data_IF_085257201632
#
_entry.id   IF_085257201632
#
_cell.length_a   1.000
_cell.length_b   1.000
_cell.length_c   1.000
_cell.angle_alpha   90.00
_cell.angle_beta   90.00
_cell.angle_gamma   90.00
#
_symmetry.space_group_name_H-M   'P 1'
#
loop_
_entity.id
_entity.type
_entity.pdbx_description
1 polymer ?
2 non-polymer ?
3 non-polymer ?
4 non-polymer ?
5 water ?
#
# COMPACT_ATOMS: atom_id res chain seq x y z
N UNK A 1 17.72 -10.31 8.82
CA UNK A 1 18.16 -8.94 9.22
C UNK A 1 16.95 -8.15 9.74
N UNK A 2 16.58 -7.10 9.02
CA UNK A 2 15.35 -6.36 9.27
C UNK A 2 14.13 -7.15 8.77
N UNK A 3 13.17 -7.45 9.66
CA UNK A 3 11.87 -8.02 9.26
C UNK A 3 11.05 -6.96 8.53
N UNK A 4 10.45 -7.32 7.40
CA UNK A 4 9.69 -6.37 6.59
C UNK A 4 8.24 -6.78 6.44
N UNK A 5 7.34 -5.91 6.90
CA UNK A 5 5.91 -6.20 6.94
C UNK A 5 5.17 -5.11 6.19
N UNK A 6 4.34 -5.45 5.20
CA UNK A 6 3.55 -4.40 4.53
C UNK A 6 2.10 -4.38 4.95
N UNK A 7 1.53 -3.18 5.00
CA UNK A 7 0.19 -2.99 5.52
C UNK A 7 -0.69 -2.64 4.34
N UNK A 8 -1.71 -3.45 4.07
CA UNK A 8 -2.50 -3.32 2.83
C UNK A 8 -3.97 -3.05 3.13
N UNK A 9 -4.65 -2.36 2.22
CA UNK A 9 -6.06 -2.07 2.44
C UNK A 9 -6.60 -1.13 1.40
N UNK A 10 -7.90 -0.92 1.42
CA UNK A 10 -8.49 0.00 0.50
C UNK A 10 -8.20 1.47 0.88
N UNK A 11 -8.50 2.39 -0.02
CA UNK A 11 -8.39 3.81 0.23
C UNK A 11 -9.23 4.08 1.48
N UNK A 12 -8.69 4.82 2.45
CA UNK A 12 -9.36 5.18 3.72
C UNK A 12 -9.80 4.04 4.63
N UNK A 13 -9.19 2.86 4.46
CA UNK A 13 -9.46 1.72 5.35
C UNK A 13 -8.93 1.97 6.75
N UNK A 14 -7.82 2.71 6.84
CA UNK A 14 -7.28 3.10 8.13
C UNK A 14 -5.81 2.83 8.30
N UNK A 15 -5.06 2.81 7.19
CA UNK A 15 -3.60 2.55 7.26
C UNK A 15 -2.77 3.57 8.04
N UNK A 16 -2.99 4.87 7.86
CA UNK A 16 -2.23 5.86 8.62
C UNK A 16 -2.63 5.87 10.08
N UNK A 17 -3.89 5.56 10.34
CA UNK A 17 -4.39 5.46 11.72
C UNK A 17 -3.66 4.34 12.46
N UNK A 18 -3.55 3.19 11.80
CA UNK A 18 -2.88 2.01 12.31
C UNK A 18 -1.36 2.25 12.43
N UNK A 19 -0.76 2.77 11.36
CA UNK A 19 0.65 3.11 11.33
C UNK A 19 1.08 4.03 12.46
N UNK A 20 0.21 4.95 12.86
CA UNK A 20 0.50 5.91 13.92
C UNK A 20 0.50 5.36 15.34
N UNK A 21 0.04 4.12 15.52
CA UNK A 21 0.11 3.48 16.84
C UNK A 21 1.28 2.49 16.99
N UNK A 22 2.00 2.22 15.91
CA UNK A 22 3.00 1.16 15.92
C UNK A 22 4.31 1.50 16.61
N UNK A 23 4.82 2.72 16.42
CA UNK A 23 6.11 3.07 17.00
C UNK A 23 6.09 3.04 18.52
N UNK A 24 4.95 3.39 19.12
CA UNK A 24 4.83 3.40 20.59
C UNK A 24 4.77 2.02 21.22
N UNK A 25 4.70 0.97 20.40
CA UNK A 25 4.58 -0.42 20.89
C UNK A 25 5.92 -1.15 21.00
N UNK A 26 6.92 -0.67 20.29
CA UNK A 26 8.27 -1.21 20.37
C UNK A 26 9.20 -0.18 19.76
N UNK A 27 10.25 0.15 20.48
CA UNK A 27 11.18 1.16 20.00
C UNK A 27 12.05 0.66 18.87
N UNK A 28 11.93 -0.63 18.54
CA UNK A 28 12.66 -1.25 17.43
C UNK A 28 11.87 -1.30 16.12
N UNK A 29 10.65 -0.76 16.16
CA UNK A 29 9.76 -0.76 15.01
C UNK A 29 9.85 0.56 14.24
N UNK A 30 10.08 0.44 12.94
CA UNK A 30 10.13 1.61 12.06
C UNK A 30 8.99 1.52 11.03
N UNK A 31 8.63 2.66 10.46
CA UNK A 31 7.50 2.76 9.54
C UNK A 31 7.88 3.57 8.27
N UNK A 32 7.63 3.03 7.09
CA UNK A 32 7.74 3.83 5.86
C UNK A 32 6.35 4.19 5.36
N UNK A 33 5.91 5.45 5.60
CA UNK A 33 4.56 5.85 5.18
C UNK A 33 4.49 6.00 3.65
N UNK A 34 3.29 5.87 3.09
CA UNK A 34 3.07 6.10 1.69
C UNK A 34 3.16 7.61 1.41
N UNK A 35 3.96 8.02 0.40
CA UNK A 35 4.23 9.44 0.12
C UNK A 35 3.09 10.18 -0.60
N UNK A 36 1.88 10.16 -0.04
CA UNK A 36 0.73 10.71 -0.75
C UNK A 36 0.75 12.23 -0.87
N UNK A 37 1.30 12.91 0.15
CA UNK A 37 1.41 14.38 0.09
C UNK A 37 2.35 14.83 -1.03
N UNK A 38 3.37 14.02 -1.31
CA UNK A 38 4.28 14.20 -2.44
C UNK A 38 3.63 13.95 -3.81
N UNK A 39 2.51 13.22 -3.84
CA UNK A 39 1.81 12.96 -5.10
C UNK A 39 0.87 14.11 -5.43
N UNK A 40 0.62 14.93 -4.42
CA UNK A 40 -0.31 16.04 -4.50
C UNK A 40 0.38 17.36 -4.81
N UNK A 41 1.70 17.35 -4.69
CA UNK A 41 2.51 18.52 -5.02
C UNK A 41 3.85 18.05 -5.53
N UNK A 42 3.89 17.78 -6.83
CA UNK A 42 5.08 17.19 -7.46
C UNK A 42 6.26 18.16 -7.51
N UNK A 43 7.35 17.75 -6.86
CA UNK A 43 8.61 18.48 -6.91
C UNK A 43 9.81 17.56 -6.85
N UNK A 44 10.94 18.08 -7.31
CA UNK A 44 12.19 17.34 -7.37
C UNK A 44 12.78 17.16 -5.98
N UNK A 45 13.62 16.14 -5.83
CA UNK A 45 14.28 15.84 -4.56
C UNK A 45 15.80 16.00 -4.67
N UNK A 58 4.55 26.29 -5.90
CA UNK A 58 4.37 24.85 -5.80
C UNK A 58 3.80 24.18 -7.07
N UNK A 59 3.98 22.86 -7.15
CA UNK A 59 3.85 22.11 -8.39
C UNK A 59 2.57 21.36 -8.65
N UNK A 60 2.64 20.44 -9.61
CA UNK A 60 1.48 19.71 -10.08
C UNK A 60 0.92 18.73 -9.06
N UNK A 61 -0.39 18.60 -9.07
CA UNK A 61 -1.07 17.66 -8.20
C UNK A 61 -1.42 16.42 -9.01
N UNK A 62 -0.53 15.43 -9.01
CA UNK A 62 -0.64 14.33 -10.00
C UNK A 62 -1.73 13.31 -9.67
N UNK A 63 -2.03 13.17 -8.38
CA UNK A 63 -3.17 12.40 -7.90
C UNK A 63 -4.50 12.99 -8.41
N UNK A 64 -4.65 14.30 -8.27
CA UNK A 64 -5.81 14.98 -8.79
C UNK A 64 -5.95 14.86 -10.31
N UNK A 65 -4.84 14.95 -11.02
CA UNK A 65 -4.83 14.90 -12.50
C UNK A 65 -5.34 13.55 -12.99
N UNK A 66 -4.87 12.47 -12.36
CA UNK A 66 -5.35 11.12 -12.65
C UNK A 66 -6.84 10.94 -12.45
N UNK A 67 -7.32 11.34 -11.28
CA UNK A 67 -8.74 11.22 -10.95
C UNK A 67 -9.66 12.09 -11.84
N UNK A 68 -9.18 13.26 -12.28
CA UNK A 68 -9.96 14.16 -13.16
C UNK A 68 -9.98 13.66 -14.59
N UNK A 69 -8.89 13.02 -15.00
CA UNK A 69 -8.79 12.46 -16.34
C UNK A 69 -7.90 11.20 -16.33
N UNK A 70 -8.45 10.05 -15.88
CA UNK A 70 -7.68 8.84 -15.64
C UNK A 70 -7.12 8.18 -16.87
N UNK A 71 -7.75 8.38 -18.03
CA UNK A 71 -7.27 7.82 -19.31
C UNK A 71 -6.01 8.53 -19.77
N UNK A 72 -5.82 9.76 -19.30
CA UNK A 72 -4.67 10.58 -19.60
C UNK A 72 -3.53 10.38 -18.59
N UNK A 73 -3.87 10.33 -17.30
CA UNK A 73 -2.86 10.45 -16.25
C UNK A 73 -2.53 9.25 -15.39
N UNK A 74 -3.17 8.12 -15.65
CA UNK A 74 -2.94 6.90 -14.88
C UNK A 74 -1.53 6.31 -15.04
N UNK A 75 -1.03 6.22 -16.27
CA UNK A 75 0.33 5.67 -16.47
C UNK A 75 1.39 6.50 -15.76
N UNK A 76 1.35 7.81 -16.00
CA UNK A 76 2.25 8.78 -15.37
C UNK A 76 2.17 8.72 -13.84
N UNK A 77 0.95 8.75 -13.34
CA UNK A 77 0.75 8.64 -11.90
C UNK A 77 1.33 7.35 -11.39
N UNK A 78 0.91 6.22 -11.94
CA UNK A 78 1.27 4.91 -11.38
C UNK A 78 2.77 4.68 -11.34
N UNK A 79 3.43 5.16 -12.38
CA UNK A 79 4.89 5.10 -12.55
C UNK A 79 5.64 5.95 -11.52
N UNK A 80 5.15 7.16 -11.28
CA UNK A 80 5.73 8.04 -10.26
C UNK A 80 5.41 7.59 -8.84
N UNK A 81 4.19 7.09 -8.65
CA UNK A 81 3.75 6.56 -7.37
C UNK A 81 4.65 5.42 -6.90
N UNK A 82 4.93 4.47 -7.79
CA UNK A 82 5.70 3.30 -7.44
C UNK A 82 7.17 3.63 -7.20
N UNK A 83 7.77 4.42 -8.09
CA UNK A 83 9.16 4.83 -7.93
C UNK A 83 9.40 5.59 -6.63
N UNK A 84 8.49 6.51 -6.29
CA UNK A 84 8.66 7.28 -5.06
C UNK A 84 8.54 6.38 -3.83
N UNK A 85 7.66 5.38 -3.89
CA UNK A 85 7.60 4.34 -2.87
C UNK A 85 8.93 3.59 -2.78
N UNK A 86 9.43 3.06 -3.89
CA UNK A 86 10.70 2.32 -3.85
C UNK A 86 11.78 3.18 -3.21
N UNK A 87 11.92 4.42 -3.66
CA UNK A 87 12.91 5.34 -3.10
C UNK A 87 12.79 5.47 -1.58
N UNK A 88 11.56 5.63 -1.11
CA UNK A 88 11.27 5.82 0.31
C UNK A 88 11.59 4.58 1.15
N UNK A 89 11.22 3.41 0.64
CA UNK A 89 11.43 2.15 1.34
C UNK A 89 12.92 1.78 1.41
N UNK A 90 13.62 2.03 0.31
CA UNK A 90 15.07 1.86 0.25
C UNK A 90 15.78 2.79 1.20
N UNK A 91 15.26 4.00 1.36
CA UNK A 91 15.91 5.02 2.17
C UNK A 91 15.93 4.64 3.64
N UNK A 92 14.98 3.81 4.07
CA UNK A 92 14.88 3.44 5.47
C UNK A 92 15.60 2.12 5.79
N UNK A 93 15.95 1.36 4.75
CA UNK A 93 16.72 0.13 4.91
C UNK A 93 18.13 0.51 5.27
N UNK A 94 18.76 1.19 4.32
CA UNK A 94 20.09 1.72 4.47
C UNK A 94 20.04 2.91 5.42
N UNK A 95 18.82 3.25 5.85
CA UNK A 95 18.57 4.38 6.72
C UNK A 95 19.05 4.18 8.14
N UNK A 96 20.33 3.85 8.27
CA UNK A 96 21.02 3.86 9.56
C UNK A 96 20.31 3.16 10.68
N UNK A 97 19.38 3.88 11.31
CA UNK A 97 18.58 3.34 12.41
C UNK A 97 18.00 1.97 12.03
N UNK A 98 18.68 0.94 12.49
CA UNK A 98 18.26 -0.45 12.34
C UNK A 98 18.72 -1.13 13.64
N UNK A 99 20.03 -1.08 13.87
CA UNK A 99 20.67 -1.65 15.06
C UNK A 99 19.68 -1.72 16.21
N UNK A 100 19.08 -2.89 16.38
CA UNK A 100 18.15 -3.14 17.48
C UNK A 100 18.07 -4.62 17.66
N UNK A 101 17.79 -5.06 18.90
CA UNK A 101 17.67 -6.49 19.19
C UNK A 101 16.65 -7.21 18.29
N UNK A 102 15.64 -6.46 17.81
CA UNK A 102 14.60 -7.01 16.93
C UNK A 102 13.97 -5.91 16.03
N UNK A 103 14.70 -5.49 14.97
CA UNK A 103 14.20 -4.48 14.03
C UNK A 103 13.09 -4.99 13.10
N UNK A 104 11.97 -4.25 13.07
CA UNK A 104 10.83 -4.53 12.17
C UNK A 104 10.48 -3.26 11.37
N UNK A 105 10.45 -3.39 10.05
CA UNK A 105 10.13 -2.27 9.16
C UNK A 105 8.74 -2.46 8.53
N UNK A 106 7.83 -1.56 8.87
CA UNK A 106 6.47 -1.61 8.35
C UNK A 106 6.38 -0.72 7.11
N UNK A 107 5.90 -1.28 5.98
CA UNK A 107 5.71 -0.54 4.74
C UNK A 107 4.25 -0.21 4.60
N UNK A 108 3.89 1.06 4.39
CA UNK A 108 2.49 1.35 4.11
C UNK A 108 2.25 1.13 2.62
N UNK A 109 1.66 -0.01 2.27
CA UNK A 109 1.49 -0.56 0.90
C UNK A 109 2.81 -1.05 0.33
N UNK A 110 2.81 -1.54 -0.91
CA UNK A 110 4.01 -2.19 -1.46
C UNK A 110 3.98 -2.07 -2.96
N UNK A 111 5.09 -2.43 -3.61
CA UNK A 111 5.15 -2.44 -5.08
C UNK A 111 4.18 -3.44 -5.70
N UNK A 112 3.65 -4.35 -4.89
CA UNK A 112 2.75 -5.39 -5.35
C UNK A 112 1.31 -4.89 -5.40
N UNK A 113 0.87 -4.16 -4.38
CA UNK A 113 -0.42 -3.46 -4.51
C UNK A 113 -0.39 -2.44 -5.65
N UNK A 114 0.67 -1.65 -5.75
CA UNK A 114 0.78 -0.66 -6.79
C UNK A 114 0.41 -1.28 -8.13
N UNK A 115 1.03 -2.42 -8.44
CA UNK A 115 0.86 -3.11 -9.71
C UNK A 115 -0.39 -3.98 -9.79
N UNK A 116 -0.57 -4.85 -8.81
CA UNK A 116 -1.60 -5.89 -8.86
C UNK A 116 -3.00 -5.45 -8.40
N UNK A 117 -3.05 -4.32 -7.71
CA UNK A 117 -4.31 -3.74 -7.30
C UNK A 117 -4.62 -2.54 -8.18
N UNK A 118 -3.77 -1.51 -8.06
CA UNK A 118 -4.08 -0.20 -8.57
C UNK A 118 -3.83 -0.06 -10.04
N UNK A 119 -2.64 -0.39 -10.50
CA UNK A 119 -2.33 -0.20 -11.93
C UNK A 119 -3.13 -1.17 -12.79
N UNK A 120 -3.21 -2.43 -12.33
CA UNK A 120 -4.04 -3.47 -12.94
C UNK A 120 -5.51 -3.07 -13.09
N UNK A 121 -6.10 -2.54 -12.02
CA UNK A 121 -7.47 -2.02 -12.07
C UNK A 121 -7.69 -0.93 -13.12
N UNK A 122 -6.76 0.01 -13.23
CA UNK A 122 -6.87 1.07 -14.22
C UNK A 122 -6.65 0.57 -15.64
N UNK A 123 -5.73 -0.38 -15.82
CA UNK A 123 -5.64 -1.00 -17.11
C UNK A 123 -6.95 -1.71 -17.45
N UNK A 124 -7.44 -2.52 -16.51
CA UNK A 124 -8.64 -3.32 -16.78
C UNK A 124 -9.85 -2.44 -17.05
N UNK A 125 -9.79 -1.20 -16.58
CA UNK A 125 -10.87 -0.22 -16.78
C UNK A 125 -10.68 0.69 -18.00
N UNK A 126 -9.71 0.33 -18.83
CA UNK A 126 -9.42 1.07 -20.05
C UNK A 126 -8.78 2.44 -19.82
N UNK A 127 -8.22 2.62 -18.63
CA UNK A 127 -7.52 3.85 -18.30
C UNK A 127 -6.04 3.82 -18.69
N UNK A 128 -5.50 2.62 -18.92
CA UNK A 128 -4.21 2.45 -19.61
C UNK A 128 -4.43 1.60 -20.84
N UNK A 129 -3.79 1.92 -21.95
CA UNK A 129 -3.89 1.07 -23.13
C UNK A 129 -2.84 -0.02 -23.08
N UNK A 130 -2.78 -0.87 -24.11
CA UNK A 130 -1.86 -2.01 -24.12
C UNK A 130 -0.41 -1.56 -24.02
N UNK A 131 -0.08 -0.50 -24.76
CA UNK A 131 1.27 0.05 -24.74
C UNK A 131 1.69 0.52 -23.36
N UNK A 132 0.85 1.37 -22.75
CA UNK A 132 1.09 1.89 -21.40
C UNK A 132 1.25 0.72 -20.45
N UNK A 133 0.28 -0.19 -20.46
CA UNK A 133 0.33 -1.39 -19.62
C UNK A 133 1.61 -2.24 -19.80
N UNK A 134 2.00 -2.47 -21.05
CA UNK A 134 3.27 -3.18 -21.31
C UNK A 134 4.50 -2.44 -20.78
N UNK A 135 4.55 -1.13 -20.96
CA UNK A 135 5.69 -0.34 -20.47
C UNK A 135 5.74 -0.38 -18.94
N UNK A 136 4.60 -0.19 -18.29
CA UNK A 136 4.53 -0.22 -16.82
C UNK A 136 5.09 -1.54 -16.29
N UNK A 137 4.56 -2.66 -16.75
CA UNK A 137 4.96 -3.98 -16.24
C UNK A 137 6.44 -4.29 -16.48
N UNK A 138 6.92 -3.92 -17.66
CA UNK A 138 8.32 -4.00 -18.05
C UNK A 138 9.18 -3.19 -17.07
N UNK A 139 8.77 -1.95 -16.80
CA UNK A 139 9.46 -1.09 -15.85
C UNK A 139 9.44 -1.71 -14.45
N UNK A 140 8.27 -2.19 -14.06
CA UNK A 140 8.03 -2.73 -12.73
C UNK A 140 8.85 -4.00 -12.49
N UNK A 141 8.88 -4.88 -13.49
CA UNK A 141 9.72 -6.08 -13.47
C UNK A 141 11.19 -5.75 -13.31
N UNK A 142 11.70 -4.85 -14.15
CA UNK A 142 13.09 -4.41 -14.06
C UNK A 142 13.42 -3.78 -12.71
N UNK A 143 12.61 -2.82 -12.26
CA UNK A 143 12.75 -2.23 -10.91
C UNK A 143 12.80 -3.27 -9.79
N UNK A 144 12.04 -4.35 -9.92
CA UNK A 144 12.05 -5.40 -8.93
C UNK A 144 13.31 -6.25 -9.04
N UNK A 145 13.80 -6.44 -10.26
CA UNK A 145 15.03 -7.17 -10.50
C UNK A 145 16.22 -6.49 -9.79
N UNK A 146 16.27 -5.17 -9.88
CA UNK A 146 17.35 -4.40 -9.26
C UNK A 146 17.22 -4.38 -7.75
N UNK A 147 16.07 -3.91 -7.26
CA UNK A 147 15.87 -3.62 -5.84
C UNK A 147 14.84 -4.54 -5.19
N UNK A 148 14.65 -5.72 -5.78
CA UNK A 148 13.66 -6.67 -5.33
C UNK A 148 14.00 -7.39 -4.04
N UNK A 149 15.16 -8.04 -4.02
CA UNK A 149 15.61 -8.80 -2.85
C UNK A 149 15.66 -7.96 -1.57
N UNK A 150 16.17 -6.73 -1.70
CA UNK A 150 16.17 -5.76 -0.62
C UNK A 150 14.81 -5.62 0.08
N UNK A 151 13.74 -5.58 -0.71
CA UNK A 151 12.43 -5.17 -0.22
C UNK A 151 11.47 -6.33 0.01
N UNK A 152 11.96 -7.56 -0.08
CA UNK A 152 11.12 -8.74 0.08
C UNK A 152 10.39 -8.79 1.42
N UNK A 153 9.15 -9.23 1.39
CA UNK A 153 8.29 -9.19 2.56
C UNK A 153 8.36 -10.48 3.35
N UNK A 154 8.42 -10.32 4.67
CA UNK A 154 8.32 -11.45 5.59
C UNK A 154 6.86 -11.64 6.03
N UNK A 155 6.02 -10.62 5.81
CA UNK A 155 4.61 -10.72 6.17
C UNK A 155 3.75 -9.57 5.71
N UNK A 156 2.45 -9.83 5.56
CA UNK A 156 1.47 -8.83 5.16
C UNK A 156 0.41 -8.71 6.26
N UNK A 157 0.03 -7.47 6.60
CA UNK A 157 -1.10 -7.21 7.47
C UNK A 157 -2.15 -6.57 6.61
N UNK A 158 -3.30 -7.23 6.46
CA UNK A 158 -4.39 -6.75 5.63
C UNK A 158 -5.44 -6.10 6.49
N UNK A 159 -5.70 -4.82 6.24
CA UNK A 159 -6.70 -4.07 6.98
C UNK A 159 -7.97 -4.14 6.20
N UNK A 160 -8.86 -5.02 6.63
CA UNK A 160 -10.08 -5.31 5.89
C UNK A 160 -11.25 -4.47 6.37
N UNK A 161 -11.93 -3.84 5.41
CA UNK A 161 -13.06 -2.98 5.70
C UNK A 161 -13.97 -2.99 4.46
N UNK A 162 -15.28 -2.87 4.64
CA UNK A 162 -16.20 -2.88 3.49
C UNK A 162 -15.96 -1.63 2.64
N UNK A 163 -16.24 -1.69 1.32
CA UNK A 163 -16.09 -0.51 0.47
C UNK A 163 -16.91 0.66 0.97
N UNK A 164 -17.99 0.35 1.67
CA UNK A 164 -18.95 1.35 2.13
C UNK A 164 -18.44 2.11 3.36
N UNK A 165 -17.77 1.39 4.27
CA UNK A 165 -16.98 1.96 5.38
C UNK A 165 -15.89 2.90 4.86
N UNK A 166 -15.11 2.43 3.87
CA UNK A 166 -14.11 3.23 3.17
C UNK A 166 -14.69 4.50 2.54
N UNK A 167 -15.71 4.36 1.70
CA UNK A 167 -16.41 5.54 1.20
C UNK A 167 -16.68 6.55 2.32
N UNK A 168 -17.14 6.08 3.46
CA UNK A 168 -17.48 6.98 4.56
C UNK A 168 -16.22 7.59 5.13
N UNK A 169 -15.17 6.79 5.24
CA UNK A 169 -13.96 7.29 5.82
C UNK A 169 -13.25 8.29 4.91
N UNK A 170 -13.44 8.17 3.59
CA UNK A 170 -12.99 9.20 2.67
C UNK A 170 -13.62 10.53 3.04
N UNK A 171 -14.90 10.50 3.38
CA UNK A 171 -15.64 11.69 3.78
C UNK A 171 -15.07 12.28 5.07
N UNK A 172 -14.83 11.41 6.05
CA UNK A 172 -14.28 11.84 7.33
C UNK A 172 -12.92 12.50 7.16
N UNK A 173 -12.01 11.89 6.41
CA UNK A 173 -10.65 12.44 6.25
C UNK A 173 -10.67 13.78 5.48
N UNK A 174 -11.54 13.89 4.48
CA UNK A 174 -11.73 15.15 3.76
C UNK A 174 -10.60 15.58 2.85
N UNK A 175 -9.77 14.64 2.39
CA UNK A 175 -8.74 14.95 1.41
C UNK A 175 -9.42 15.33 0.10
N UNK A 176 -9.18 16.56 -0.35
CA UNK A 176 -9.89 17.18 -1.46
C UNK A 176 -9.98 16.32 -2.72
N UNK A 177 -8.85 15.68 -3.05
CA UNK A 177 -8.68 14.90 -4.27
C UNK A 177 -9.56 13.63 -4.32
N UNK A 178 -9.83 13.07 -3.15
CA UNK A 178 -10.52 11.80 -3.09
C UNK A 178 -12.03 11.94 -2.92
N UNK A 179 -12.54 13.17 -2.86
CA UNK A 179 -13.95 13.36 -2.54
C UNK A 179 -14.90 12.91 -3.65
N UNK A 180 -14.39 12.83 -4.87
CA UNK A 180 -15.25 12.44 -6.00
C UNK A 180 -15.24 10.96 -6.34
N UNK A 181 -14.44 10.17 -5.61
CA UNK A 181 -14.31 8.72 -5.86
C UNK A 181 -15.63 7.98 -5.60
N UNK A 182 -16.16 7.29 -6.64
CA UNK A 182 -17.39 6.52 -6.51
C UNK A 182 -17.21 5.19 -5.75
N UNK A 183 -18.26 4.73 -5.09
CA UNK A 183 -18.31 3.40 -4.49
C UNK A 183 -17.88 2.28 -5.43
N UNK A 184 -18.29 2.38 -6.69
CA UNK A 184 -17.95 1.39 -7.70
C UNK A 184 -16.45 1.14 -7.79
N UNK A 185 -15.68 2.22 -7.81
CA UNK A 185 -14.20 2.18 -7.87
C UNK A 185 -13.66 1.52 -6.62
N UNK A 186 -14.19 1.88 -5.47
CA UNK A 186 -13.79 1.27 -4.21
C UNK A 186 -14.15 -0.23 -4.15
N UNK A 187 -15.29 -0.59 -4.75
CA UNK A 187 -15.66 -2.01 -4.78
C UNK A 187 -14.71 -2.85 -5.62
N UNK A 188 -14.32 -2.31 -6.78
CA UNK A 188 -13.31 -2.99 -7.60
C UNK A 188 -12.02 -3.21 -6.82
N UNK A 189 -11.59 -2.20 -6.05
CA UNK A 189 -10.35 -2.29 -5.29
C UNK A 189 -10.48 -3.23 -4.11
N UNK A 190 -11.69 -3.29 -3.56
CA UNK A 190 -12.04 -4.25 -2.50
C UNK A 190 -11.85 -5.69 -2.98
N UNK A 191 -12.52 -6.05 -4.08
CA UNK A 191 -12.47 -7.40 -4.58
C UNK A 191 -11.06 -7.85 -5.01
N UNK A 192 -10.23 -6.92 -5.46
CA UNK A 192 -8.84 -7.25 -5.81
C UNK A 192 -8.02 -7.59 -4.58
N UNK A 193 -8.27 -6.88 -3.50
CA UNK A 193 -7.60 -7.18 -2.24
C UNK A 193 -8.06 -8.52 -1.68
N UNK A 194 -9.34 -8.84 -1.83
CA UNK A 194 -9.91 -10.08 -1.28
C UNK A 194 -9.36 -11.26 -2.06
N UNK A 195 -9.22 -11.08 -3.37
CA UNK A 195 -8.65 -12.07 -4.25
C UNK A 195 -7.19 -12.33 -3.93
N UNK A 196 -6.45 -11.28 -3.63
CA UNK A 196 -5.03 -11.43 -3.37
C UNK A 196 -4.76 -11.97 -1.97
N UNK A 197 -5.47 -11.42 -1.00
CA UNK A 197 -5.10 -11.56 0.40
C UNK A 197 -6.04 -12.45 1.24
N UNK A 198 -7.28 -12.64 0.76
CA UNK A 198 -8.23 -13.49 1.48
C UNK A 198 -8.29 -14.88 0.85
N UNK A 199 -8.69 -14.93 -0.42
CA UNK A 199 -8.79 -16.19 -1.14
C UNK A 199 -7.43 -16.63 -1.64
N UNK A 200 -6.51 -15.69 -1.73
CA UNK A 200 -5.15 -15.93 -2.23
C UNK A 200 -5.15 -16.58 -3.62
N UNK A 201 -6.12 -16.18 -4.44
CA UNK A 201 -6.22 -16.68 -5.81
C UNK A 201 -5.59 -15.77 -6.86
N UNK A 202 -5.24 -14.54 -6.48
CA UNK A 202 -4.62 -13.63 -7.45
C UNK A 202 -3.17 -14.02 -7.69
N UNK A 203 -2.84 -14.32 -8.94
CA UNK A 203 -1.48 -14.73 -9.30
C UNK A 203 -0.62 -13.53 -9.68
N UNK A 204 0.63 -13.56 -9.23
CA UNK A 204 1.59 -12.50 -9.49
C UNK A 204 2.83 -13.12 -10.13
N UNK A 205 3.77 -12.26 -10.48
CA UNK A 205 5.01 -12.64 -11.11
C UNK A 205 6.08 -12.87 -10.05
N UNK A 206 5.67 -13.01 -8.80
CA UNK A 206 6.57 -13.12 -7.65
C UNK A 206 6.09 -14.24 -6.79
N UNK A 207 6.73 -15.40 -6.94
CA UNK A 207 6.24 -16.66 -6.37
C UNK A 207 6.18 -16.72 -4.84
N UNK A 208 7.22 -16.19 -4.18
CA UNK A 208 7.30 -16.24 -2.72
C UNK A 208 6.05 -15.68 -2.01
N UNK A 209 5.41 -14.68 -2.62
CA UNK A 209 4.22 -14.03 -2.04
C UNK A 209 3.07 -14.99 -1.78
N UNK A 210 3.06 -16.13 -2.46
CA UNK A 210 1.97 -17.07 -2.30
C UNK A 210 2.00 -17.78 -0.94
N UNK A 211 3.19 -17.87 -0.33
CA UNK A 211 3.35 -18.49 1.00
C UNK A 211 3.63 -17.49 2.13
N UNK A 212 3.80 -16.21 1.80
CA UNK A 212 4.03 -15.16 2.80
C UNK A 212 2.88 -15.14 3.80
N UNK A 213 3.17 -15.20 5.12
CA UNK A 213 2.10 -15.13 6.13
C UNK A 213 1.25 -13.85 6.04
N UNK A 214 -0.05 -13.97 6.24
CA UNK A 214 -0.98 -12.84 6.18
C UNK A 214 -1.79 -12.74 7.47
N UNK A 215 -1.84 -11.56 8.05
CA UNK A 215 -2.73 -11.29 9.18
C UNK A 215 -3.89 -10.42 8.70
N UNK A 216 -5.12 -10.92 8.87
CA UNK A 216 -6.28 -10.15 8.49
C UNK A 216 -6.97 -9.56 9.70
N UNK A 217 -7.10 -8.23 9.69
CA UNK A 217 -7.74 -7.48 10.74
C UNK A 217 -9.01 -6.83 10.19
N UNK A 218 -10.15 -7.20 10.74
CA UNK A 218 -11.40 -6.54 10.37
C UNK A 218 -11.44 -5.23 11.09
N UNK A 219 -11.37 -4.14 10.33
CA UNK A 219 -11.33 -2.78 10.92
C UNK A 219 -12.58 -1.94 10.64
N UNK A 220 -13.71 -2.58 10.39
CA UNK A 220 -15.01 -1.89 10.20
C UNK A 220 -15.53 -1.17 11.46
N UNK A 221 -15.16 -1.67 12.64
CA UNK A 221 -15.55 -1.07 13.92
C UNK A 221 -14.69 0.14 14.27
N UNK A 222 -15.06 0.83 15.36
CA UNK A 222 -14.39 2.05 15.80
C UNK A 222 -12.98 1.75 16.29
N UNK A 223 -12.00 2.51 15.82
CA UNK A 223 -10.60 2.26 16.17
C UNK A 223 -10.34 2.23 17.68
N UNK A 224 -10.99 3.11 18.44
CA UNK A 224 -10.80 3.17 19.91
C UNK A 224 -11.12 1.83 20.56
N UNK A 225 -12.25 1.24 20.17
CA UNK A 225 -12.76 0.01 20.76
C UNK A 225 -11.99 -1.23 20.32
N UNK A 226 -11.39 -1.19 19.13
CA UNK A 226 -10.72 -2.37 18.60
C UNK A 226 -9.21 -2.38 18.85
N UNK A 227 -8.69 -1.24 19.26
CA UNK A 227 -7.26 -1.01 19.40
C UNK A 227 -6.51 -2.09 20.19
N UNK A 228 -6.98 -2.41 21.40
CA UNK A 228 -6.26 -3.34 22.26
C UNK A 228 -6.16 -4.74 21.67
N UNK A 229 -7.25 -5.22 21.06
CA UNK A 229 -7.24 -6.55 20.43
C UNK A 229 -6.31 -6.61 19.21
N UNK A 230 -6.29 -5.53 18.43
CA UNK A 230 -5.41 -5.43 17.25
C UNK A 230 -3.93 -5.48 17.63
N UNK A 231 -3.55 -4.75 18.68
CA UNK A 231 -2.18 -4.77 19.20
C UNK A 231 -1.75 -6.18 19.57
N UNK A 232 -2.59 -6.87 20.35
CA UNK A 232 -2.36 -8.27 20.70
C UNK A 232 -2.09 -9.13 19.47
N UNK A 233 -2.95 -9.01 18.46
CA UNK A 233 -2.83 -9.82 17.26
C UNK A 233 -1.58 -9.52 16.43
N UNK A 234 -1.16 -8.27 16.41
CA UNK A 234 0.06 -7.84 15.69
C UNK A 234 1.34 -8.40 16.35
N UNK A 235 1.42 -8.26 17.68
CA UNK A 235 2.51 -8.85 18.46
C UNK A 235 2.55 -10.39 18.33
N UNK A 236 1.38 -11.02 18.47
CA UNK A 236 1.23 -12.46 18.29
C UNK A 236 1.71 -12.88 16.90
N UNK A 237 1.30 -12.14 15.88
CA UNK A 237 1.66 -12.41 14.48
C UNK A 237 3.16 -12.25 14.19
N UNK A 238 3.77 -11.20 14.72
CA UNK A 238 5.20 -10.94 14.50
C UNK A 238 6.10 -12.01 15.13
N UNK A 239 5.66 -12.53 16.27
CA UNK A 239 6.40 -13.55 17.02
C UNK A 239 6.50 -14.90 16.29
N UNK A 240 5.55 -15.14 15.36
CA UNK A 240 5.55 -16.35 14.52
C UNK A 240 6.36 -16.19 13.23
N UNK A 241 6.97 -15.03 13.03
CA UNK A 241 7.74 -14.79 11.82
C UNK A 241 9.25 -14.90 12.11
#
# INVERSE_FOLDING_TARGET
RIKKISIEGNIAAGKSTFVNILKQLCEDWEVVPEPVARWCNVQSTQDEFEELTMSQKNGGNVLQMMYEKPERWSFTFQTYACLSRIRAQLASLNGKLKDAEKPVLFFERSVYSDRYIFASNLYESECMNETEWTIYQDWHDWMNNQFGQSLELDGIIYLQATPETCLHRIYLRGRNEEQGIPLEYLEKLHYKHESWLLHRTLKTNFDYLQEVPILTLDVNEDFKDKYESLVEKVKEFLSTL
#
